data_IF_070598955136
#
_entry.id   IF_070598955136
#
_cell.length_a   1.000
_cell.length_b   1.000
_cell.length_c   1.000
_cell.angle_alpha   90.00
_cell.angle_beta   90.00
_cell.angle_gamma   90.00
#
_symmetry.space_group_name_H-M   'P 1'
#
loop_
_entity.id
_entity.type
_entity.pdbx_description
1 polymer ?
#
# COMPACT_ATOMS: atom_id res chain seq x y z
N UNK A 1 -25.98 -34.21 9.84
CA UNK A 1 -25.45 -33.32 11.10
C UNK A 1 -25.15 -31.68 10.26
N UNK A 2 -26.07 -30.54 10.25
CA UNK A 2 -25.66 -29.60 10.24
C UNK A 2 -24.67 -28.66 11.28
N UNK A 3 -23.71 -28.85 10.26
CA UNK A 3 -22.26 -28.42 11.02
C UNK A 3 -22.88 -26.65 11.76
N UNK A 4 -22.88 -26.18 12.77
CA UNK A 4 -22.95 -24.87 13.02
C UNK A 4 -21.74 -24.04 12.79
N UNK A 5 -21.91 -23.13 12.03
CA UNK A 5 -20.72 -22.25 11.64
C UNK A 5 -20.63 -21.01 12.69
N UNK A 6 -19.13 -21.10 13.52
CA UNK A 6 -18.73 -20.79 14.71
C UNK A 6 -18.17 -19.29 13.90
N UNK A 7 -18.36 -18.02 14.44
CA UNK A 7 -17.57 -16.81 13.98
C UNK A 7 -16.86 -16.30 15.18
N UNK A 8 -15.93 -16.42 15.13
CA UNK A 8 -14.76 -15.37 16.12
C UNK A 8 -14.43 -14.12 15.57
N UNK A 9 -14.95 -12.59 16.48
CA UNK A 9 -14.75 -11.49 15.61
C UNK A 9 -14.46 -10.95 16.90
N UNK A 10 -13.00 -10.04 17.00
CA UNK A 10 -12.61 -9.21 17.96
C UNK A 10 -11.94 -7.80 17.18
N UNK A 11 -12.42 -6.86 17.93
CA UNK A 11 -11.81 -5.60 17.76
C UNK A 11 -11.24 -4.96 18.73
N UNK A 12 -10.36 -4.26 18.31
CA UNK A 12 -8.60 -4.19 18.89
C UNK A 12 -7.92 -5.36 19.34
N UNK A 13 -7.81 -5.92 18.72
CA UNK A 13 -7.42 -7.30 18.73
C UNK A 13 -5.50 -7.25 19.18
N UNK A 14 -4.87 -6.37 19.28
CA UNK A 14 -4.19 -5.78 19.82
C UNK A 14 -3.53 -6.20 21.35
N UNK A 15 -5.43 -5.64 21.72
CA UNK A 15 -5.20 -6.03 22.81
C UNK A 15 -5.08 -7.28 23.47
N UNK A 16 -5.83 -8.31 23.09
CA UNK A 16 -6.11 -9.98 23.10
C UNK A 16 -5.09 -10.81 22.51
N UNK A 17 -4.51 -10.08 21.52
CA UNK A 17 -3.34 -11.27 20.64
C UNK A 17 -2.40 -11.36 21.50
N UNK A 18 -2.29 -13.48 21.40
CA UNK A 18 -1.26 -14.09 22.57
C UNK A 18 -0.43 -14.41 21.49
N UNK A 19 0.88 -15.80 22.13
CA UNK A 19 1.39 -16.12 21.27
C UNK A 19 1.02 -17.49 20.13
N UNK A 20 -0.21 -17.87 21.26
CA UNK A 20 -1.26 -19.18 20.98
C UNK A 20 -1.83 -19.24 19.76
N UNK A 21 -2.39 -17.88 19.08
CA UNK A 21 -3.37 -17.82 18.14
C UNK A 21 -2.66 -17.89 16.80
N UNK A 22 -1.28 -17.51 16.77
CA UNK A 22 -0.78 -18.56 15.70
C UNK A 22 -1.27 -20.13 14.85
N UNK A 23 -1.54 -21.10 16.60
CA UNK A 23 -2.13 -22.09 16.50
C UNK A 23 -3.17 -22.14 16.40
N UNK A 24 -3.83 -21.17 16.79
CA UNK A 24 -5.65 -21.27 17.13
C UNK A 24 -6.35 -20.67 15.48
N UNK A 25 -5.76 -20.30 14.87
CA UNK A 25 -6.04 -19.41 13.20
C UNK A 25 -5.48 -20.59 12.43
N UNK A 26 -4.41 -21.31 12.72
CA UNK A 26 -4.15 -22.64 11.49
C UNK A 26 -5.51 -23.80 11.88
N UNK A 27 -5.60 -23.75 13.17
CA UNK A 27 -6.67 -25.23 13.45
C UNK A 27 -8.14 -24.46 13.48
N UNK A 28 -8.92 -23.13 13.23
CA UNK A 28 -10.17 -23.13 13.02
C UNK A 28 -10.48 -23.09 11.89
N UNK A 29 -9.24 -23.28 10.90
CA UNK A 29 -9.74 -23.22 9.30
C UNK A 29 -10.60 -24.20 8.95
N UNK A 30 -9.65 -25.55 9.53
CA UNK A 30 -10.24 -26.79 10.05
C UNK A 30 -11.65 -27.16 10.01
N UNK A 31 -12.11 -26.17 11.88
CA UNK A 31 -13.33 -26.19 12.31
C UNK A 31 -14.47 -25.51 11.32
N UNK A 32 -14.08 -24.95 10.30
CA UNK A 32 -14.66 -23.87 9.92
C UNK A 32 -15.39 -22.44 10.54
N UNK A 33 -14.68 -22.31 11.69
CA UNK A 33 -14.65 -20.78 12.13
C UNK A 33 -14.18 -19.83 10.83
N UNK A 34 -15.04 -18.85 11.42
CA UNK A 34 -14.86 -17.42 10.75
C UNK A 34 -14.31 -16.27 11.39
N UNK A 35 -13.04 -16.26 11.09
CA UNK A 35 -11.91 -15.63 12.00
C UNK A 35 -12.46 -13.75 11.67
N UNK A 36 -12.45 -12.82 12.26
CA UNK A 36 -12.69 -11.54 11.77
C UNK A 36 -11.91 -10.66 12.91
N UNK A 37 -10.83 -10.00 12.45
CA UNK A 37 -10.00 -8.97 13.79
C UNK A 37 -9.69 -7.71 13.23
N UNK A 38 -9.89 -6.53 14.06
CA UNK A 38 -9.06 -5.27 13.19
C UNK A 38 -8.63 -4.88 14.69
N UNK A 39 -7.19 -4.23 14.21
CA UNK A 39 -6.44 -3.52 14.95
C UNK A 39 -5.87 -2.21 13.98
N UNK A 40 -5.37 -1.43 14.87
CA UNK A 40 -4.56 0.17 14.20
C UNK A 40 -3.88 -0.28 13.64
N UNK A 41 -2.87 -1.07 14.23
CA UNK A 41 -1.09 -1.35 13.19
C UNK A 41 -0.81 -2.65 13.90
N UNK A 42 0.06 -3.25 12.57
CA UNK A 42 0.80 -4.16 12.59
C UNK A 42 2.02 -4.12 13.79
N UNK A 43 1.82 -2.80 14.46
CA UNK A 43 2.98 -2.31 15.20
C UNK A 43 2.67 -2.75 16.75
N UNK A 44 1.16 -2.29 17.03
CA UNK A 44 0.02 -2.42 17.78
C UNK A 44 0.31 -3.78 18.23
N UNK A 45 0.20 -4.84 17.79
CA UNK A 45 0.55 -6.44 17.01
C UNK A 45 1.59 -7.05 17.89
N UNK A 46 2.93 -6.01 17.36
CA UNK A 46 4.29 -6.52 17.83
C UNK A 46 4.27 -6.15 19.23
N UNK A 47 4.06 -4.75 19.51
CA UNK A 47 4.35 -4.70 20.92
C UNK A 47 3.84 -5.55 21.90
N UNK A 48 2.81 -6.17 22.26
CA UNK A 48 1.68 -6.73 22.57
C UNK A 48 2.73 -8.42 22.33
N UNK A 49 2.67 -8.85 21.45
CA UNK A 49 3.40 -10.48 21.01
C UNK A 49 4.79 -10.61 21.69
N UNK A 50 5.48 -8.84 21.09
CA UNK A 50 7.00 -8.73 21.16
C UNK A 50 7.88 -9.89 20.81
N UNK A 51 7.56 -10.85 19.70
CA UNK A 51 7.77 -11.93 18.79
C UNK A 51 7.59 -11.20 17.47
N UNK A 52 8.41 -10.65 16.51
CA UNK A 52 7.82 -10.82 15.20
C UNK A 52 7.68 -11.44 14.11
N UNK A 53 8.37 -13.33 14.24
CA UNK A 53 7.96 -14.44 13.82
C UNK A 53 6.75 -14.93 14.12
N UNK A 54 6.46 -14.82 15.35
CA UNK A 54 4.73 -15.03 15.78
C UNK A 54 3.84 -13.87 15.35
N UNK A 55 4.00 -12.98 14.88
CA UNK A 55 3.13 -12.21 14.50
C UNK A 55 3.20 -12.32 13.23
N UNK A 56 4.18 -12.77 12.47
CA UNK A 56 4.04 -12.97 10.79
C UNK A 56 3.69 -14.19 10.58
N UNK A 57 3.20 -15.21 11.52
CA UNK A 57 2.31 -16.51 11.22
C UNK A 57 0.88 -16.16 11.41
N UNK A 58 0.60 -15.10 12.64
CA UNK A 58 -1.09 -14.79 12.63
C UNK A 58 -1.35 -14.52 11.30
N UNK A 59 -0.37 -13.09 11.09
CA UNK A 59 -0.69 -12.07 9.67
C UNK A 59 -0.84 -13.43 8.27
N UNK A 60 0.00 -14.23 8.48
CA UNK A 60 -0.73 -15.50 7.79
C UNK A 60 -1.70 -16.25 7.59
N UNK A 61 -1.79 -16.45 8.30
CA UNK A 61 -2.89 -17.06 8.83
C UNK A 61 -4.56 -16.33 8.61
N UNK A 62 -4.32 -15.32 8.39
CA UNK A 62 -5.10 -14.40 7.87
C UNK A 62 -5.23 -13.95 6.85
N UNK A 63 -5.84 -14.82 5.68
CA UNK A 63 -5.16 -14.49 4.35
C UNK A 63 -6.41 -13.77 4.05
N UNK A 64 -7.19 -13.13 3.89
CA UNK A 64 -7.91 -12.19 3.81
C UNK A 64 -7.58 -10.65 4.32
N UNK A 65 -7.44 -9.73 4.09
CA UNK A 65 -6.57 -8.55 4.06
C UNK A 65 -7.43 -7.35 3.99
N UNK A 66 -7.91 -6.42 5.02
CA UNK A 66 -8.33 -5.01 4.02
C UNK A 66 -7.45 -3.91 5.01
N UNK A 67 -6.96 -2.82 4.61
CA UNK A 67 -6.38 -2.11 5.07
C UNK A 67 -6.45 -0.46 4.58
N UNK A 68 -7.03 0.13 5.62
CA UNK A 68 -7.35 1.57 5.85
C UNK A 68 -6.06 2.44 5.67
N UNK A 69 -6.19 3.72 5.53
CA UNK A 69 -5.20 4.55 5.69
C UNK A 69 -4.47 4.70 6.82
N UNK A 70 -3.25 4.17 6.87
CA UNK A 70 -2.11 4.49 8.50
C UNK A 70 -1.15 5.37 7.78
N UNK A 71 -0.69 5.62 8.99
CA UNK A 71 0.98 6.25 8.81
C UNK A 71 1.82 5.36 9.53
N UNK A 72 1.88 4.17 9.94
CA UNK A 72 2.14 3.09 10.92
C UNK A 72 3.29 2.42 9.74
N UNK A 73 4.65 3.02 9.60
CA UNK A 73 5.76 2.42 8.59
C UNK A 73 6.13 0.92 8.21
N UNK A 74 5.80 0.12 9.27
CA UNK A 74 5.88 -1.14 9.84
C UNK A 74 4.98 -2.06 9.03
N UNK A 75 3.62 -1.69 9.59
CA UNK A 75 2.37 -1.80 8.48
C UNK A 75 3.06 -1.98 7.53
N UNK A 76 2.95 -0.75 6.47
CA UNK A 76 2.92 -0.37 5.21
C UNK A 76 4.42 -1.02 4.48
N UNK A 77 5.19 -1.06 4.73
CA UNK A 77 6.66 -1.65 4.71
C UNK A 77 6.30 -3.56 4.33
N UNK A 78 5.00 -3.76 5.43
CA UNK A 78 4.62 -5.48 5.06
C UNK A 78 3.68 -5.66 4.06
N UNK A 79 2.87 -4.53 4.50
CA UNK A 79 1.71 -4.46 2.95
C UNK A 79 2.64 -4.50 1.60
N UNK A 80 3.63 -3.69 1.16
CA UNK A 80 4.29 -3.26 0.50
C UNK A 80 5.08 -4.70 -0.05
N UNK A 81 5.89 -5.56 0.97
CA UNK A 81 6.64 -6.72 0.53
C UNK A 81 5.71 -7.53 0.50
N UNK A 82 4.36 -7.98 0.72
CA UNK A 82 3.06 -9.07 0.86
C UNK A 82 2.91 -8.58 -0.69
N UNK A 83 2.43 -7.68 -1.62
CA UNK A 83 1.90 -7.21 -2.77
C UNK A 83 3.03 -7.17 -4.01
N UNK A 84 4.10 -6.66 -3.51
CA UNK A 84 5.11 -7.50 -4.29
C UNK A 84 5.42 -5.82 -5.14
N UNK A 85 6.47 -5.77 -6.15
CA UNK A 85 6.88 -5.05 -6.75
C UNK A 85 6.29 -5.17 -8.11
N UNK A 86 6.18 -3.63 -9.10
CA UNK A 86 5.87 -3.37 -10.24
C UNK A 86 7.10 -3.09 -11.55
N UNK A 87 7.28 -3.43 -13.11
CA UNK A 87 7.90 -2.41 -13.41
C UNK A 87 7.19 -1.64 -13.70
N UNK A 88 7.86 -0.08 -12.99
CA UNK A 88 7.19 1.13 -13.67
C UNK A 88 8.55 2.01 -14.07
N UNK A 89 7.49 2.78 -15.67
CA UNK A 89 8.60 3.76 -16.61
C UNK A 89 8.87 4.82 -15.84
N UNK A 90 10.01 5.51 -15.65
CA UNK A 90 10.53 6.70 -15.09
C UNK A 90 11.21 7.14 -16.20
N UNK A 91 9.97 8.33 -16.25
CA UNK A 91 10.60 9.27 -17.14
C UNK A 91 11.57 10.64 -16.79
N UNK A 92 12.75 10.19 -17.52
CA UNK A 92 14.05 11.69 -17.00
C UNK A 92 14.06 12.73 -18.00
N UNK A 93 13.85 13.61 -17.81
CA UNK A 93 13.96 14.92 -18.73
C UNK A 93 15.00 15.95 -18.22
N UNK A 94 16.27 15.54 -18.92
CA UNK A 94 17.03 16.52 -18.50
C UNK A 94 17.13 17.80 -19.88
N UNK A 95 17.30 19.12 -19.25
CA UNK A 95 17.46 20.11 -19.83
C UNK A 95 19.09 20.71 -19.57
N UNK A 96 19.29 20.26 -20.92
CA UNK A 96 21.02 21.26 -20.84
C UNK A 96 21.01 22.51 -21.23
N UNK A 97 21.18 23.60 -21.35
CA UNK A 97 21.60 24.89 -21.68
C UNK A 97 23.23 24.69 -21.95
N UNK A 98 23.56 24.78 -22.60
CA UNK A 98 25.00 25.47 -23.24
C UNK A 98 24.78 26.67 -23.31
N UNK A 99 25.57 27.24 -22.58
CA UNK A 99 25.58 28.57 -23.02
C UNK A 99 26.69 28.91 -23.25
N UNK A 100 26.93 29.40 -24.54
CA UNK A 100 28.27 29.47 -25.57
C UNK A 100 28.43 30.79 -25.22
N UNK A 101 29.84 30.63 -24.58
CA UNK A 101 30.72 31.92 -24.17
C UNK A 101 30.71 33.30 -25.18
N UNK A 102 29.80 34.40 -25.25
CA UNK A 102 29.87 35.55 -25.94
C UNK A 102 31.69 36.32 -26.13
N UNK A 103 31.79 35.95 -27.02
CA UNK A 103 32.98 36.54 -27.37
C UNK A 103 32.79 37.93 -28.10
N UNK A 104 33.50 38.83 -26.75
CA UNK A 104 33.66 40.39 -27.79
C UNK A 104 34.95 40.23 -28.31
N UNK A 105 34.71 40.95 -29.69
CA UNK A 105 35.69 41.16 -30.38
C UNK A 105 35.81 42.64 -30.31
N UNK A 106 37.13 42.93 -29.72
CA UNK A 106 37.30 44.63 -29.81
C UNK A 106 37.81 45.37 -31.24
N UNK A 107 38.30 44.14 -32.17
CA UNK A 107 38.71 44.91 -33.47
C UNK A 107 37.27 45.16 -34.40
N UNK A 108 36.17 44.43 -34.19
CA UNK A 108 34.77 44.69 -35.35
C UNK A 108 34.00 45.35 -34.23
N UNK A 109 33.78 45.50 -32.76
CA UNK A 109 33.36 46.63 -32.10
C UNK A 109 31.31 45.82 -32.36
N UNK A 110 31.33 44.34 -32.72
CA UNK A 110 30.41 43.74 -32.93
C UNK A 110 30.40 42.88 -32.19
N UNK A 111 28.99 42.58 -31.15
CA UNK A 111 28.12 41.02 -30.92
C UNK A 111 28.13 39.95 -31.56
N UNK A 112 28.67 38.88 -32.05
CA UNK A 112 28.47 38.19 -32.68
C UNK A 112 27.60 36.83 -31.20
N UNK A 113 25.85 37.10 -31.71
CA UNK A 113 25.29 36.04 -30.73
C UNK A 113 25.28 34.46 -31.55
N UNK A 114 25.45 33.78 -31.48
CA UNK A 114 25.40 32.59 -31.57
C UNK A 114 24.09 32.10 -31.22
N UNK A 115 23.43 31.28 -31.67
CA UNK A 115 22.12 30.43 -31.44
C UNK A 115 22.48 29.62 -30.25
N UNK A 116 21.71 30.19 -29.14
CA UNK A 116 22.01 28.92 -28.18
C UNK A 116 20.86 27.37 -28.28
N UNK A 117 21.59 26.42 -29.04
CA UNK A 117 20.33 25.22 -28.63
C UNK A 117 20.16 24.88 -27.21
N UNK A 118 18.97 24.97 -27.28
CA UNK A 118 18.46 24.40 -25.74
C UNK A 118 18.31 23.01 -26.28
N UNK A 119 19.11 21.73 -25.83
CA UNK A 119 18.40 20.22 -26.28
C UNK A 119 18.05 19.64 -25.16
N UNK A 120 16.69 19.58 -25.31
CA UNK A 120 16.15 18.47 -24.49
C UNK A 120 16.68 16.66 -24.53
N UNK A 121 16.82 16.55 -23.92
CA UNK A 121 16.95 14.37 -24.31
C UNK A 121 15.72 14.11 -23.30
N UNK A 122 15.21 13.37 -22.97
CA UNK A 122 13.75 12.39 -22.65
C UNK A 122 14.03 11.18 -22.55
N UNK A 123 14.57 10.59 -22.05
CA UNK A 123 15.36 9.42 -21.31
C UNK A 123 14.28 8.51 -20.43
N UNK A 124 13.68 7.44 -21.19
CA UNK A 124 13.03 6.56 -20.29
C UNK A 124 13.51 5.72 -19.87
N UNK A 125 13.85 4.87 -18.79
CA UNK A 125 14.15 3.55 -17.67
C UNK A 125 12.94 2.58 -16.92
N UNK A 126 12.79 1.46 -17.05
CA UNK A 126 12.29 1.09 -16.43
C UNK A 126 13.11 0.29 -15.03
N UNK A 127 11.99 0.34 -13.92
CA UNK A 127 12.34 0.42 -12.53
C UNK A 127 11.98 -0.23 -11.88
N UNK A 128 11.93 -1.60 -10.83
CA UNK A 128 10.76 -2.44 -10.51
C UNK A 128 10.96 -1.82 -9.18
N UNK A 129 9.08 -0.72 -8.51
CA UNK A 129 9.18 -0.16 -8.12
C UNK A 129 7.67 -1.06 -7.04
N UNK A 130 7.25 -0.67 -5.86
CA UNK A 130 6.16 -1.11 -5.34
C UNK A 130 4.81 -0.60 -6.02
N UNK A 131 3.67 -1.30 -6.01
CA UNK A 131 2.74 -1.53 -6.78
C UNK A 131 2.67 -0.11 -6.35
N UNK A 132 2.18 -0.10 -4.81
CA UNK A 132 1.31 1.24 -3.86
C UNK A 132 2.86 1.46 -3.08
N UNK A 133 2.69 3.18 -2.93
CA UNK A 133 3.65 3.15 -2.59
C UNK A 133 3.40 4.02 -1.18
N UNK A 134 4.57 4.83 -0.71
CA UNK A 134 4.32 4.85 0.87
C UNK A 134 2.98 6.04 0.87
N UNK A 135 3.21 7.34 -0.17
CA UNK A 135 2.51 8.23 -0.43
C UNK A 135 0.53 7.29 -0.30
N UNK A 136 0.43 6.35 -1.53
CA UNK A 136 -0.71 5.98 -1.35
C UNK A 136 -1.31 5.26 -0.15
N UNK A 137 -0.87 4.76 1.12
CA UNK A 137 -1.29 4.54 2.06
C UNK A 137 -1.68 5.58 3.64
N UNK A 138 -0.49 6.53 2.95
CA UNK A 138 -0.54 7.84 3.84
C UNK A 138 -1.79 9.36 3.56
N UNK A 139 -1.78 9.17 2.53
CA UNK A 139 -2.11 10.23 1.68
C UNK A 139 -3.75 10.13 0.51
N UNK A 140 -3.16 8.92 -0.08
CA UNK A 140 -4.63 8.86 -1.22
C UNK A 140 -5.40 7.93 -0.96
N UNK A 141 -5.73 7.21 0.48
CA UNK A 141 -6.39 6.16 0.73
C UNK A 141 -7.52 7.33 1.52
N UNK A 142 -8.92 7.82 0.51
CA UNK A 142 -9.70 8.47 1.71
C UNK A 142 -10.42 7.81 2.69
N UNK A 143 -11.34 8.81 3.69
CA UNK A 143 -12.46 8.15 4.00
C UNK A 143 -13.20 7.01 3.44
N UNK A 144 -13.57 6.14 4.40
CA UNK A 144 -14.47 4.40 3.77
C UNK A 144 -13.60 3.99 2.44
N UNK A 145 -12.30 4.25 2.15
CA UNK A 145 -11.54 3.49 1.29
C UNK A 145 -10.54 2.74 1.94
N UNK A 146 -11.13 1.69 1.97
CA UNK A 146 -9.35 0.52 1.80
C UNK A 146 -8.87 -0.10 0.42
N UNK A 147 -7.24 -0.84 0.90
CA UNK A 147 -6.68 -1.54 0.09
C UNK A 147 -7.56 -3.27 0.21
N UNK A 148 -8.17 -3.65 -0.71
CA UNK A 148 -8.34 -5.28 -0.52
C UNK A 148 -7.90 -5.89 -1.07
N UNK A 149 -7.12 -6.63 -0.17
CA UNK A 149 -6.42 -8.16 -0.24
C UNK A 149 -6.79 -9.19 -0.36
N UNK A 150 -7.58 -10.03 -0.69
CA UNK A 150 -8.96 -11.12 -1.20
C UNK A 150 -8.16 -12.45 -1.47
N UNK A 151 -8.81 -13.61 -1.19
CA UNK A 151 -8.90 -14.91 -1.64
C UNK A 151 -10.51 -15.30 -1.70
N UNK A 152 -10.47 -15.77 -3.00
CA UNK A 152 -11.80 -16.47 -3.53
C UNK A 152 -11.61 -18.13 -3.04
N UNK A 153 -10.76 -18.27 -2.41
CA UNK A 153 -10.14 -19.76 -2.09
C UNK A 153 -9.46 -20.35 -2.73
N UNK A 154 -9.69 -19.91 -4.42
CA UNK A 154 -9.13 -20.82 -5.40
C UNK A 154 -7.32 -19.68 -5.97
N UNK A 155 -7.60 -18.73 -6.11
CA UNK A 155 -6.54 -17.90 -6.77
C UNK A 155 -6.63 -16.01 -5.21
N UNK A 156 -5.78 -15.71 -5.25
CA UNK A 156 -5.26 -14.22 -4.62
C UNK A 156 -6.42 -13.30 -6.10
N UNK A 157 -6.85 -12.53 -5.47
CA UNK A 157 -7.53 -11.36 -6.59
C UNK A 157 -6.24 -10.15 -6.35
N UNK A 158 -6.32 -9.42 -7.49
CA UNK A 158 -5.51 -8.61 -7.74
C UNK A 158 -5.91 -7.55 -6.37
N UNK A 159 -4.78 -7.25 -5.72
CA UNK A 159 -5.05 -5.97 -4.84
C UNK A 159 -5.78 -5.28 -5.38
N UNK A 160 -6.89 -3.97 -4.38
CA UNK A 160 -7.62 -3.10 -5.54
C UNK A 160 -8.39 -2.31 -4.25
N UNK A 161 -8.74 -1.11 -4.48
CA UNK A 161 -9.16 -0.28 -3.45
C UNK A 161 -10.79 -0.66 -3.63
N UNK A 162 -10.85 -0.88 -2.80
CA UNK A 162 -12.77 -1.26 -1.57
C UNK A 162 -12.94 0.43 -1.15
N UNK A 163 -14.33 0.86 -1.92
CA UNK A 163 -15.15 1.79 -1.32
C UNK A 163 -16.33 1.00 -0.41
N UNK A 164 -16.20 1.71 1.08
CA UNK A 164 -16.76 1.28 2.07
C UNK A 164 -17.79 1.99 2.36
N UNK A 165 -19.69 1.54 2.01
CA UNK A 165 -21.10 2.24 2.30
C UNK A 165 -20.91 2.28 4.05
N UNK A 166 -20.39 3.25 4.72
CA UNK A 166 -21.69 3.23 6.08
C UNK A 166 -22.89 2.90 6.01
N UNK A 167 -22.93 2.37 7.11
CA UNK A 167 -24.21 1.83 7.63
C UNK A 167 -25.23 2.82 7.66
N UNK A 168 -24.83 3.30 8.50
CA UNK A 168 -25.41 5.07 8.95
C UNK A 168 -26.22 5.98 8.01
N UNK A 169 -25.80 5.74 6.90
CA UNK A 169 -25.67 6.57 5.22
C UNK A 169 -26.91 5.79 4.79
N UNK A 170 -27.35 4.84 4.94
CA UNK A 170 -28.24 3.91 4.30
C UNK A 170 -29.57 4.37 4.12
N UNK A 171 -30.06 5.76 5.33
CA UNK A 171 -31.50 5.63 6.10
C UNK A 171 -31.39 7.43 6.11
N UNK A 172 -30.45 7.87 4.80
CA UNK A 172 -30.96 9.26 4.30
C UNK A 172 -31.59 9.39 2.94
N UNK A 173 -31.17 8.46 2.21
CA UNK A 173 -31.52 8.25 0.55
C UNK A 173 -32.71 7.75 0.23
N UNK A 174 -33.66 7.27 1.72
CA UNK A 174 -35.31 6.35 0.77
C UNK A 174 -36.21 7.63 0.80
N UNK A 175 -35.89 8.71 0.90
CA UNK A 175 -36.69 9.59 0.80
C UNK A 175 -36.33 10.68 0.39
N UNK A 176 -35.95 10.94 -0.90
CA UNK A 176 -36.17 11.56 -2.50
C UNK A 176 -36.95 11.14 -3.87
#
# INVERSE_FOLDING_TARGET
NKTRTVAFISDEYHEYITETDADFFAQSREAKCINIVATQSYTSLLKTLNDESILKVVIQNLINKIWFRTDDIYTIEEVQKQIGKEEKEKISKSISENAKETKYSYVTKTFKSTDSNISESISSTYEKDYVFDTKFFTQELETFVALAFLSNGNKIIKPQKLKLIPYFKKGCDDNS
#
